data_IF_042519794079
#
_entry.id   IF_042519794079
#
_cell.length_a   1.000
_cell.length_b   1.000
_cell.length_c   1.000
_cell.angle_alpha   90.00
_cell.angle_beta   90.00
_cell.angle_gamma   90.00
#
_symmetry.space_group_name_H-M   'P 1'
#
loop_
_entity.id
_entity.type
_entity.pdbx_description
1 polymer ?
#
# COMPACT_ATOMS: atom_id res chain seq x y z
N UNK A 1 5.36 4.93 3.06
CA UNK A 1 4.42 5.47 2.67
C UNK A 1 4.33 7.15 2.60
N UNK A 2 4.07 7.93 2.14
CA UNK A 2 3.91 10.03 2.49
C UNK A 2 2.89 9.94 2.15
N UNK A 3 2.48 11.25 2.94
CA UNK A 3 1.10 11.45 3.42
C UNK A 3 -0.09 11.71 2.59
N UNK A 4 0.77 12.55 1.34
CA UNK A 4 0.41 13.02 0.30
C UNK A 4 0.10 11.61 -0.72
N UNK A 5 0.75 10.65 -0.52
CA UNK A 5 -0.10 9.28 -1.61
C UNK A 5 -1.14 8.90 -0.93
N UNK A 6 -1.70 9.46 -0.21
CA UNK A 6 -3.11 8.64 0.45
C UNK A 6 -4.33 9.58 -0.41
N UNK A 7 -5.32 9.34 -0.75
CA UNK A 7 -6.81 9.80 -1.05
C UNK A 7 -7.67 9.13 -0.09
N UNK A 8 -8.74 9.54 0.72
CA UNK A 8 -9.87 8.81 1.73
C UNK A 8 -10.98 9.41 1.15
N UNK A 9 -11.89 8.55 0.79
CA UNK A 9 -13.49 8.54 0.84
C UNK A 9 -13.96 8.12 1.92
N UNK A 10 -15.52 9.20 2.20
CA UNK A 10 -16.32 8.70 3.10
C UNK A 10 -17.35 8.01 1.96
N UNK A 11 -18.26 6.91 2.42
CA UNK A 11 -19.45 6.35 1.65
C UNK A 11 -20.59 5.56 2.59
N UNK A 12 -21.47 5.90 3.08
CA UNK A 12 -22.10 5.33 3.68
C UNK A 12 -21.97 5.34 5.45
N UNK A 13 -21.46 6.12 5.81
CA UNK A 13 -20.29 6.50 7.48
C UNK A 13 -19.05 4.98 7.33
N UNK A 14 -18.77 5.00 6.13
CA UNK A 14 -17.68 4.06 6.05
C UNK A 14 -16.49 4.23 5.56
N UNK A 15 -15.09 5.19 6.19
CA UNK A 15 -14.44 5.20 5.08
C UNK A 15 -13.41 4.32 4.43
N UNK A 16 -12.94 4.91 3.39
CA UNK A 16 -12.19 3.78 2.22
C UNK A 16 -11.34 4.91 2.03
N UNK A 17 -10.10 4.31 2.48
CA UNK A 17 -8.41 5.15 1.82
C UNK A 17 -7.95 4.21 0.84
N UNK A 18 -7.65 5.01 -0.19
CA UNK A 18 -7.10 4.74 -1.13
C UNK A 18 -5.31 4.88 -1.13
N UNK A 19 -4.12 4.51 -1.77
CA UNK A 19 -3.11 4.34 -2.24
C UNK A 19 -2.80 5.47 -3.34
N UNK A 20 -2.71 6.19 -3.69
CA UNK A 20 -3.06 7.18 -5.09
C UNK A 20 -0.99 7.39 -5.49
N UNK A 21 -0.12 6.59 -5.03
CA UNK A 21 1.37 6.82 -5.61
C UNK A 21 1.95 5.24 -6.43
N UNK A 22 2.74 5.64 -7.39
CA UNK A 22 3.07 4.72 -7.95
C UNK A 22 3.90 3.23 -7.95
N UNK A 23 4.37 3.55 -6.80
CA UNK A 23 4.97 2.25 -6.01
C UNK A 23 3.94 1.22 -5.94
N UNK A 24 2.54 1.33 -5.52
CA UNK A 24 1.96 0.10 -4.89
C UNK A 24 0.48 0.60 -5.40
N UNK A 25 0.60 0.43 -7.00
CA UNK A 25 -1.13 0.94 -7.18
C UNK A 25 -2.22 -0.02 -6.80
N UNK A 26 -3.26 0.27 -6.81
CA UNK A 26 -4.52 -0.45 -6.51
C UNK A 26 -4.40 -1.06 -4.68
N UNK A 27 -3.47 -0.20 -3.32
CA UNK A 27 -3.81 -0.87 -2.33
C UNK A 27 -4.81 0.46 -2.15
N UNK A 28 -5.91 -0.59 -1.08
CA UNK A 28 -6.97 0.25 -0.35
C UNK A 28 -7.58 -0.30 0.75
N UNK A 29 -7.80 0.33 1.67
CA UNK A 29 -8.32 -0.01 3.09
C UNK A 29 -9.74 0.59 3.72
N UNK A 30 -10.29 -0.43 4.71
CA UNK A 30 -11.75 0.43 4.78
C UNK A 30 -11.88 0.24 6.02
N UNK A 31 -12.28 1.51 7.18
CA UNK A 31 -12.54 1.70 8.36
C UNK A 31 -13.45 2.29 8.83
N UNK A 32 -13.93 2.25 10.56
CA UNK A 32 -14.97 2.99 10.52
C UNK A 32 -14.27 4.75 10.89
N UNK A 33 -13.26 4.64 11.06
CA UNK A 33 -13.64 6.05 11.04
C UNK A 33 -11.91 6.28 10.04
N UNK A 34 -11.66 7.59 9.79
CA UNK A 34 -10.54 8.31 8.81
C UNK A 34 -9.61 7.56 9.22
N UNK A 35 -9.03 7.76 10.53
CA UNK A 35 -7.56 7.56 11.04
C UNK A 35 -7.71 5.95 10.88
N UNK A 36 -8.80 5.03 11.08
CA UNK A 36 -8.47 3.73 11.32
C UNK A 36 -8.57 3.21 9.91
N UNK A 37 -8.81 3.90 8.53
CA UNK A 37 -8.71 3.31 7.22
C UNK A 37 -7.95 3.58 6.97
N UNK A 38 -6.96 4.77 7.43
CA UNK A 38 -5.57 5.11 7.07
C UNK A 38 -4.34 4.61 7.68
N UNK A 39 -5.07 3.82 8.50
CA UNK A 39 -4.16 3.01 9.60
C UNK A 39 -3.82 1.53 8.86
N UNK A 40 -5.18 0.91 8.81
CA UNK A 40 -5.12 0.05 8.14
C UNK A 40 -4.81 -0.41 6.51
N UNK A 41 -4.47 0.90 5.96
CA UNK A 41 -4.13 1.23 4.47
C UNK A 41 -2.84 0.88 4.57
N UNK A 42 -2.01 1.78 6.01
CA UNK A 42 -0.42 1.83 5.85
C UNK A 42 0.15 0.66 6.31
N UNK A 43 -0.64 -0.45 6.98
CA UNK A 43 -0.18 -2.09 7.24
C UNK A 43 0.08 -2.39 5.81
N UNK A 44 -1.17 -2.61 5.12
CA UNK A 44 -1.31 -2.84 3.66
C UNK A 44 0.07 -2.57 2.88
N UNK A 45 0.09 -1.61 2.87
CA UNK A 45 1.29 -0.50 2.37
C UNK A 45 2.64 -1.17 2.60
N UNK A 46 2.80 -1.16 4.06
CA UNK A 46 4.22 -1.77 4.85
C UNK A 46 4.20 -3.52 3.96
N UNK A 47 2.96 -4.19 4.09
CA UNK A 47 3.48 -5.90 4.18
C UNK A 47 3.37 -5.85 2.26
N UNK A 48 2.90 -5.10 1.54
CA UNK A 48 3.37 -5.11 0.36
C UNK A 48 4.86 -5.28 -0.07
N UNK A 49 5.10 -3.69 0.68
CA UNK A 49 6.79 -3.62 0.56
C UNK A 49 7.72 -4.77 0.98
N UNK A 50 7.50 -5.23 2.04
CA UNK A 50 7.73 -6.36 3.02
C UNK A 50 8.01 -7.55 1.67
N UNK A 51 6.97 -7.99 1.12
CA UNK A 51 6.67 -8.16 -0.10
C UNK A 51 7.87 -8.92 -1.09
N UNK A 52 7.62 -7.42 -1.76
CA UNK A 52 8.44 -6.83 -3.02
C UNK A 52 10.16 -6.58 -2.43
N UNK A 53 10.18 -6.16 -1.37
CA UNK A 53 11.90 -6.48 -1.13
C UNK A 53 12.30 -8.06 -0.71
N UNK A 54 11.43 -9.02 -0.16
CA UNK A 54 11.89 -10.25 -0.03
C UNK A 54 11.77 -10.91 -1.73
N UNK A 55 10.98 -10.47 -2.44
CA UNK A 55 10.76 -10.86 -3.70
C UNK A 55 12.57 -10.08 -4.71
N UNK A 56 12.85 -9.25 -3.98
CA UNK A 56 14.13 -8.52 -4.70
C UNK A 56 14.97 -9.44 -4.09
N UNK A 57 15.00 -9.57 -2.52
CA UNK A 57 16.55 -10.35 -1.91
C UNK A 57 16.36 -11.54 -2.15
N UNK A 58 15.08 -12.57 -2.48
CA UNK A 58 15.03 -13.83 -2.72
C UNK A 58 15.58 -13.93 -4.22
N UNK A 59 15.84 -13.11 -5.18
CA UNK A 59 16.04 -12.58 -6.55
C UNK A 59 17.67 -12.07 -6.72
N UNK A 60 18.75 -12.76 -6.48
CA UNK A 60 19.66 -12.55 -6.60
C UNK A 60 20.63 -12.12 -8.13
N UNK A 61 20.25 -12.43 -8.62
CA UNK A 61 20.36 -13.10 -9.73
C UNK A 61 19.86 -13.15 -11.36
N UNK A 62 19.28 -11.73 -11.49
CA UNK A 62 19.05 -11.39 -12.69
C UNK A 62 20.59 -10.99 -13.56
N UNK A 63 21.79 -11.54 -13.19
CA UNK A 63 22.95 -11.42 -14.00
C UNK A 63 23.22 -12.59 -15.41
N UNK A 64 21.90 -12.34 -16.13
CA UNK A 64 21.79 -13.45 -17.21
C UNK A 64 21.92 -12.34 -18.41
N UNK A 65 23.44 -12.76 -18.32
CA UNK A 65 23.97 -12.63 -19.28
C UNK A 65 23.60 -13.18 -20.38
N UNK A 66 22.92 -12.59 -21.51
CA UNK A 66 23.16 -13.46 -23.38
C UNK A 66 24.56 -13.75 -23.58
#
# INVERSE_FOLDING_TARGET
MKADNVAVRETNGVFVAYYIGDDAPLLNAVGGTRESAIGALYHEWKRFHSIINASRECNPGVAYGC
#
